data_IF_757115791654
#
_entry.id   IF_757115791654
#
_cell.length_a   1.000
_cell.length_b   1.000
_cell.length_c   1.000
_cell.angle_alpha   90.00
_cell.angle_beta   90.00
_cell.angle_gamma   90.00
#
_symmetry.space_group_name_H-M   'P 1'
#
loop_
_entity.id
_entity.type
_entity.pdbx_description
1 polymer ?
#
# COMPACT_ATOMS: atom_id res chain seq x y z
N UNK A 1 16.71 11.99 -7.75
CA UNK A 1 16.02 10.94 -9.27
C UNK A 1 16.77 9.51 -8.90
N UNK A 2 15.97 8.77 -8.56
CA UNK A 2 16.60 7.52 -7.57
C UNK A 2 17.99 6.61 -9.09
N UNK A 3 18.93 6.87 -9.01
CA UNK A 3 19.67 6.58 -9.70
C UNK A 3 20.23 4.97 -9.85
N UNK A 4 19.79 4.17 -9.17
CA UNK A 4 19.82 2.61 -8.71
C UNK A 4 18.87 1.72 -8.77
N UNK A 5 19.10 0.70 -9.87
CA UNK A 5 18.01 0.00 -10.45
C UNK A 5 16.96 -0.64 -9.02
N UNK A 6 17.24 -0.68 -7.83
CA UNK A 6 16.75 -1.29 -7.16
C UNK A 6 15.60 -0.51 -6.52
N UNK A 7 16.00 0.98 -6.77
CA UNK A 7 14.92 2.16 -6.69
C UNK A 7 13.95 2.23 -7.43
N UNK A 8 14.08 1.85 -8.67
CA UNK A 8 12.99 2.22 -9.33
C UNK A 8 12.25 0.47 -9.47
N UNK A 9 13.28 -0.85 -9.14
CA UNK A 9 12.43 -1.93 -8.56
C UNK A 9 11.78 -1.48 -7.98
N UNK A 10 11.86 -1.28 -6.60
CA UNK A 10 10.38 -0.84 -5.53
C UNK A 10 9.79 -0.03 -5.92
N UNK A 11 9.57 0.90 -6.60
CA UNK A 11 8.51 2.20 -7.09
C UNK A 11 7.83 1.46 -7.88
N UNK A 12 8.44 0.48 -9.17
CA UNK A 12 7.61 -0.19 -10.29
C UNK A 12 6.75 -1.34 -9.87
N UNK A 13 7.33 -2.15 -8.59
CA UNK A 13 6.46 -3.30 -7.89
C UNK A 13 5.45 -2.50 -7.03
N UNK A 14 5.21 -1.49 -6.39
CA UNK A 14 4.32 -0.81 -5.32
C UNK A 14 3.29 -0.32 -6.81
N UNK A 15 4.08 0.27 -7.72
CA UNK A 15 2.97 0.64 -8.67
C UNK A 15 2.31 -0.61 -9.66
N UNK A 16 2.77 -1.33 -10.14
CA UNK A 16 1.92 -2.45 -9.87
C UNK A 16 1.22 -3.03 -9.16
N UNK A 17 1.24 -3.43 -8.10
CA UNK A 17 0.73 -4.22 -7.24
C UNK A 17 -0.48 -3.07 -7.12
N UNK A 18 -0.46 -1.74 -6.76
CA UNK A 18 -1.16 -0.87 -6.80
C UNK A 18 -2.30 -0.41 -8.01
N UNK A 19 -1.91 -0.93 -9.14
CA UNK A 19 -3.13 -0.92 -10.62
C UNK A 19 -3.51 -2.37 -10.64
N UNK A 20 -3.19 -3.22 -10.25
CA UNK A 20 -3.61 -5.12 -10.33
C UNK A 20 -4.79 -5.03 -8.97
N UNK A 21 -4.15 -4.42 -7.96
CA UNK A 21 -5.43 -4.26 -7.18
C UNK A 21 -6.79 -3.57 -7.00
N UNK A 22 -6.42 -2.26 -7.48
CA UNK A 22 -7.31 -1.23 -8.25
C UNK A 22 -8.27 -1.56 -8.85
N UNK A 23 -7.79 -2.52 -9.93
CA UNK A 23 -8.63 -3.33 -11.23
C UNK A 23 -9.46 -4.72 -10.67
N UNK A 24 -9.10 -5.41 -9.57
CA UNK A 24 -9.62 -6.18 -8.99
C UNK A 24 -10.92 -5.91 -8.08
N UNK A 25 -10.56 -4.58 -7.48
CA UNK A 25 -11.71 -4.19 -6.62
C UNK A 25 -13.07 -3.30 -7.20
N UNK A 26 -12.33 -2.90 -8.55
CA UNK A 26 -12.64 -2.07 -9.44
C UNK A 26 -14.13 -3.22 -10.48
N UNK A 27 -13.46 -4.25 -10.59
CA UNK A 27 -14.10 -5.60 -11.29
C UNK A 27 -15.08 -6.37 -9.96
N UNK A 28 -14.50 -6.48 -8.81
CA UNK A 28 -15.71 -7.04 -7.93
C UNK A 28 -16.95 -5.98 -7.80
N UNK A 29 -16.54 -4.55 -7.73
CA UNK A 29 -17.58 -3.51 -7.52
C UNK A 29 -18.60 -3.26 -8.79
N UNK A 30 -18.42 -3.68 -9.84
CA UNK A 30 -18.98 -3.65 -10.89
C UNK A 30 -19.54 -4.70 -11.06
N UNK A 31 -19.52 -5.13 -10.34
CA UNK A 31 -20.08 -7.17 -10.86
C UNK A 31 -21.27 -7.09 -9.67
N UNK A 32 -20.69 -6.75 -8.32
CA UNK A 32 -21.66 -6.41 -7.00
C UNK A 32 -22.73 -5.15 -7.90
N UNK A 33 -22.32 -4.33 -8.31
CA UNK A 33 -24.09 -3.27 -8.96
C UNK A 33 -24.43 -3.46 -9.85
N UNK A 34 -23.95 -4.28 -10.90
CA UNK A 34 -24.96 -5.24 -11.95
C UNK A 34 -25.29 -5.88 -11.23
N UNK A 35 -25.54 -6.97 -9.93
CA UNK A 35 -26.49 -7.68 -9.09
C UNK A 35 -27.18 -6.95 -8.56
N UNK A 36 -26.61 -5.79 -7.84
CA UNK A 36 -27.98 -4.86 -7.41
C UNK A 36 -29.04 -4.61 -8.68
N UNK A 37 -28.40 -4.14 -9.27
CA UNK A 37 -29.37 -3.25 -10.51
C UNK A 37 -30.62 -4.15 -11.28
N UNK A 38 -30.09 -5.61 -11.01
CA UNK A 38 -30.70 -6.78 -11.57
C UNK A 38 -32.07 -7.16 -10.40
N UNK A 39 -31.26 -7.19 -9.58
CA UNK A 39 -32.48 -7.51 -8.17
C UNK A 39 -33.72 -6.17 -8.44
N UNK A 40 -32.82 -4.95 -8.21
CA UNK A 40 -33.69 -3.87 -7.95
C UNK A 40 -34.58 -3.71 -8.76
N UNK A 41 -34.48 -3.83 -10.69
CA UNK A 41 -36.01 -3.98 -11.27
C UNK A 41 -36.86 -5.38 -10.85
N UNK A 42 -36.37 -6.02 -10.13
CA UNK A 42 -37.76 -7.07 -9.33
C UNK A 42 -38.56 -6.65 -8.56
N UNK A 43 -37.85 -5.47 -7.58
CA UNK A 43 -38.66 -5.08 -6.25
C UNK A 43 -39.29 -3.13 -6.81
N UNK A 44 -40.80 -4.02 -6.62
CA UNK A 44 -41.28 -2.63 -6.62
C UNK A 44 -41.76 -1.91 -5.45
N UNK A 45 -40.48 -1.19 -4.97
CA UNK A 45 -40.71 0.05 -4.04
C UNK A 45 -40.47 -0.45 -2.54
N UNK A 46 -39.53 -1.59 -2.63
CA UNK A 46 -38.55 -1.78 -1.39
C UNK A 46 -37.36 -0.77 -1.43
N UNK A 47 -36.87 -0.61 -0.05
CA UNK A 47 -35.94 1.29 0.20
C UNK A 47 -34.56 0.16 -0.22
N UNK A 48 -33.87 0.58 -1.05
CA UNK A 48 -32.50 0.23 -1.26
C UNK A 48 -31.60 -0.18 0.01
N UNK A 49 -31.14 -1.72 0.04
CA UNK A 49 -30.81 -1.89 1.63
C UNK A 49 -29.75 -1.18 1.81
N UNK A 50 -29.16 -0.89 3.21
CA UNK A 50 -28.27 0.18 3.68
C UNK A 50 -26.53 -0.52 3.31
N UNK A 51 -26.58 -2.05 2.84
CA UNK A 51 -25.68 -2.71 2.59
C UNK A 51 -24.83 -2.50 1.36
N UNK A 52 -25.99 -1.97 0.05
CA UNK A 52 -25.21 -1.14 -1.28
C UNK A 52 -24.60 -0.48 -0.97
N UNK A 53 -24.98 1.23 -0.09
CA UNK A 53 -24.35 2.15 0.17
C UNK A 53 -22.58 1.75 1.23
N UNK A 54 -22.85 1.04 1.56
CA UNK A 54 -21.20 0.53 2.28
C UNK A 54 -20.32 0.07 1.77
N UNK A 55 -20.46 -0.84 0.54
CA UNK A 55 -18.98 -1.33 -0.29
C UNK A 55 -18.34 0.05 -1.13
N UNK A 56 -19.06 1.10 -1.44
CA UNK A 56 -18.48 2.32 -2.36
C UNK A 56 -17.41 3.05 -1.07
N UNK A 57 -18.03 3.35 0.32
CA UNK A 57 -17.09 3.50 1.59
C UNK A 57 -16.05 2.44 1.71
N UNK A 58 -15.95 1.69 1.52
CA UNK A 58 -14.79 0.34 2.11
C UNK A 58 -13.76 0.17 0.73
N UNK A 59 -14.38 0.54 -0.78
CA UNK A 59 -14.01 0.53 -2.14
C UNK A 59 -13.00 2.27 -1.85
N UNK A 60 -13.52 3.06 -1.28
CA UNK A 60 -12.64 4.45 -1.17
C UNK A 60 -11.69 4.47 -0.47
N UNK A 61 -11.66 3.96 0.99
CA UNK A 61 -10.79 3.78 1.90
C UNK A 61 -9.53 3.11 1.10
N UNK A 62 -9.73 1.41 0.49
CA UNK A 62 -8.92 1.25 0.00
C UNK A 62 -8.19 1.97 -1.22
N UNK A 63 -8.82 2.65 -1.86
CA UNK A 63 -8.22 3.31 -3.04
C UNK A 63 -7.11 4.39 -2.52
N UNK A 64 -7.30 5.11 -1.36
CA UNK A 64 -6.89 6.27 -0.89
C UNK A 64 -5.46 5.52 0.27
N UNK A 65 -6.36 4.31 0.32
CA UNK A 65 -4.57 3.70 1.36
C UNK A 65 -3.47 3.35 0.14
N UNK A 66 -3.78 2.81 -1.19
CA UNK A 66 -2.69 3.04 -2.08
C UNK A 66 -2.42 3.53 -2.71
N UNK A 67 -2.90 5.26 -2.89
CA UNK A 67 -2.52 6.01 -3.21
C UNK A 67 -1.71 7.07 -2.48
N UNK A 68 -1.78 6.84 -1.15
CA UNK A 68 -1.19 7.12 -0.03
C UNK A 68 0.40 6.80 0.05
N UNK A 69 0.06 4.88 -0.31
CA UNK A 69 1.65 4.24 0.12
C UNK A 69 2.39 4.66 -1.21
N UNK A 70 1.48 4.68 -2.70
CA UNK A 70 2.67 5.65 -3.42
C UNK A 70 3.27 6.87 -3.38
N UNK A 71 2.84 7.74 -2.94
CA UNK A 71 3.09 8.97 -2.53
C UNK A 71 4.27 8.61 -1.32
N UNK A 72 4.46 7.88 -0.33
CA UNK A 72 4.79 7.03 0.91
C UNK A 72 6.03 7.07 0.20
N UNK A 73 6.08 5.77 -0.90
CA UNK A 73 7.11 5.46 -1.44
C UNK A 73 7.75 6.35 -2.45
N UNK A 74 7.34 7.56 -3.09
CA UNK A 74 7.68 8.16 -3.58
C UNK A 74 8.67 9.42 -2.93
N UNK A 75 8.12 9.32 -1.59
CA UNK A 75 9.26 10.33 -0.87
C UNK A 75 10.08 9.68 0.00
N UNK A 76 10.00 8.53 0.27
CA UNK A 76 11.35 7.81 0.84
C UNK A 76 11.63 7.22 -0.34
N UNK A 77 12.08 7.20 -1.29
CA UNK A 77 12.47 6.95 -2.55
C UNK A 77 13.62 8.24 -3.15
N UNK A 78 13.06 9.43 -2.49
CA UNK A 78 12.78 10.66 -3.33
C UNK A 78 14.13 11.18 -1.49
N UNK A 79 13.50 10.93 -0.72
CA UNK A 79 14.86 11.74 0.57
C UNK A 79 15.76 10.17 0.97
N UNK A 80 16.05 9.22 0.47
CA UNK A 80 16.68 7.89 0.38
C UNK A 80 16.61 7.89 2.26
N UNK A 81 15.40 7.99 2.59
CA UNK A 81 15.08 7.61 4.26
C UNK A 81 14.46 6.44 4.10
N UNK A 82 15.75 5.68 4.78
CA UNK A 82 15.37 4.08 5.52
C UNK A 82 14.52 3.68 5.88
N UNK A 83 14.13 4.60 7.58
CA UNK A 83 12.94 4.13 8.35
C UNK A 83 11.25 4.35 7.68
N UNK A 84 11.45 4.97 6.78
CA UNK A 84 10.48 5.35 5.69
C UNK A 84 9.58 4.15 5.15
N UNK A 85 11.47 3.31 4.68
CA UNK A 85 10.84 1.77 2.93
C UNK A 85 10.56 0.87 4.70
N UNK A 86 11.27 0.88 5.44
CA UNK A 86 10.68 -0.38 6.39
C UNK A 86 9.35 0.04 7.46
N UNK A 87 9.00 1.57 7.27
CA UNK A 87 7.41 1.87 7.71
C UNK A 87 6.70 1.65 6.37
N UNK A 88 7.33 1.56 5.37
CA UNK A 88 6.79 1.08 3.82
C UNK A 88 5.93 0.07 4.31
N UNK A 89 7.03 -1.01 4.48
CA UNK A 89 6.66 -2.65 4.67
C UNK A 89 6.03 -3.14 5.76
N UNK A 90 5.88 -2.35 6.68
CA UNK A 90 4.94 -2.60 7.30
C UNK A 90 3.50 -1.96 7.03
N UNK A 91 3.08 -0.62 6.51
CA UNK A 91 2.27 -0.50 6.16
C UNK A 91 1.52 -1.16 4.98
N UNK A 92 2.21 -1.82 4.13
CA UNK A 92 2.08 -2.60 3.18
C UNK A 92 1.35 -4.23 3.95
N UNK A 93 1.96 -4.42 5.07
CA UNK A 93 1.06 -5.79 5.62
C UNK A 93 0.07 -5.32 6.57
N UNK A 94 -0.02 -3.62 6.83
CA UNK A 94 -1.79 -3.48 7.39
C UNK A 94 -2.63 -3.34 6.44
N UNK A 95 -2.09 -3.04 4.52
CA UNK A 95 -2.99 -3.73 4.23
C UNK A 95 -3.69 -4.36 3.89
N UNK A 96 -2.33 -5.59 3.71
CA UNK A 96 -3.27 -6.65 4.14
C UNK A 96 -4.03 -7.79 4.92
N UNK A 97 -3.93 -7.08 5.65
CA UNK A 97 -4.78 -7.25 6.94
C UNK A 97 -6.07 -6.42 6.68
N UNK A 98 -6.12 -5.15 6.23
CA UNK A 98 -7.51 -4.69 5.60
C UNK A 98 -7.98 -4.69 4.68
N UNK A 99 -7.17 -5.35 3.30
CA UNK A 99 -7.94 -6.55 2.72
C UNK A 99 -8.61 -8.03 2.81
N UNK A 100 -8.25 -8.01 3.79
CA UNK A 100 -8.33 -9.61 4.69
C UNK A 100 -9.80 -9.24 5.45
N UNK A 101 -9.96 -8.32 5.80
CA UNK A 101 -11.26 -7.56 7.13
C UNK A 101 -12.21 -7.05 5.79
N UNK A 102 -12.11 -6.57 4.34
CA UNK A 102 -12.89 -5.94 3.65
C UNK A 102 -13.45 -7.07 2.65
N UNK A 103 -12.84 -8.34 2.83
CA UNK A 103 -13.24 -9.33 1.77
C UNK A 103 -14.35 -10.14 2.70
N UNK A 104 -14.32 -9.97 4.16
CA UNK A 104 -15.64 -10.80 4.88
C UNK A 104 -16.44 -9.75 5.21
N UNK A 105 -16.68 -8.22 5.50
CA UNK A 105 -17.52 -7.28 5.08
C UNK A 105 -18.16 -7.02 3.62
N UNK A 106 -17.27 -7.52 2.90
CA UNK A 106 -18.33 -7.57 1.32
C UNK A 106 -19.09 -8.73 1.44
N UNK A 107 -18.23 -9.79 1.68
CA UNK A 107 -19.41 -11.28 2.07
C UNK A 107 -20.51 -11.07 3.09
N UNK A 108 -20.48 -10.60 4.35
CA UNK A 108 -21.67 -9.98 5.14
C UNK A 108 -22.75 -9.52 4.33
N UNK A 109 -22.15 -8.39 3.48
CA UNK A 109 -23.00 -7.31 2.71
C UNK A 109 -24.01 -8.43 1.88
N UNK A 110 -23.12 -8.82 0.96
CA UNK A 110 -23.76 -10.07 0.19
C UNK A 110 -25.02 -10.86 0.53
N UNK A 111 -24.60 -11.44 2.20
CA UNK A 111 -25.34 -12.60 2.86
C UNK A 111 -26.96 -11.46 3.10
N UNK A 112 -26.64 -10.46 3.76
CA UNK A 112 -27.41 -9.58 4.24
C UNK A 112 -28.72 -8.82 3.18
N UNK A 113 -28.01 -8.85 2.02
CA UNK A 113 -29.07 -9.01 0.61
C UNK A 113 -29.70 -10.36 0.02
N UNK A 114 -28.90 -11.28 -0.03
CA UNK A 114 -29.69 -12.63 -0.40
C UNK A 114 -30.34 -13.33 0.80
N UNK A 115 -30.61 -12.77 2.34
CA UNK A 115 -31.69 -12.55 2.82
C UNK A 115 -32.90 -12.05 3.03
N UNK A 116 -32.91 -11.20 1.44
CA UNK A 116 -34.30 -10.66 0.58
C UNK A 116 -34.82 -11.31 -0.48
N UNK A 117 -35.79 -12.20 -0.16
CA UNK A 117 -36.50 -12.84 -1.54
C UNK A 117 -36.00 -11.79 -2.93
N UNK A 118 -35.72 -12.31 -4.28
CA UNK A 118 -35.34 -11.80 -5.71
C UNK A 118 -34.40 -10.50 -5.57
N UNK A 119 -33.86 -9.83 -3.93
CA UNK A 119 -32.90 -9.15 -4.49
C UNK A 119 -31.34 -9.25 -4.90
N UNK A 120 -30.83 -10.50 -5.05
CA UNK A 120 -29.58 -10.80 -5.79
C UNK A 120 -29.75 -12.19 -6.44
N UNK A 121 -29.08 -12.57 -7.45
CA UNK A 121 -29.18 -13.87 -8.34
C UNK A 121 -28.07 -14.58 -7.33
N UNK A 122 -28.50 -15.63 -6.75
CA UNK A 122 -27.83 -16.54 -6.37
C UNK A 122 -26.63 -17.22 -6.73
N UNK A 123 -26.64 -16.96 -8.19
CA UNK A 123 -25.20 -17.30 -8.88
C UNK A 123 -23.78 -16.01 -8.59
N UNK A 124 -24.44 -14.74 -8.53
CA UNK A 124 -23.36 -13.78 -8.04
C UNK A 124 -22.01 -14.00 -6.95
N UNK A 125 -23.04 -14.75 -6.26
CA UNK A 125 -21.72 -15.18 -4.78
C UNK A 125 -20.81 -16.08 -5.20
N UNK A 126 -21.07 -16.85 -6.39
CA UNK A 126 -19.90 -18.49 -6.76
C UNK A 126 -19.40 -17.21 -7.83
N UNK A 127 -19.83 -16.50 -8.27
CA UNK A 127 -18.55 -15.82 -9.70
C UNK A 127 -17.76 -14.86 -8.84
N UNK A 128 -18.08 -14.09 -7.94
CA UNK A 128 -17.59 -12.80 -6.88
C UNK A 128 -16.70 -14.06 -5.72
N UNK A 129 -16.95 -14.97 -5.01
CA UNK A 129 -15.48 -15.42 -4.39
C UNK A 129 -14.95 -15.54 -4.46
N UNK A 130 -13.87 -16.27 -5.47
CA UNK A 130 -12.56 -16.33 -6.18
C UNK A 130 -11.96 -15.07 -6.21
N UNK A 131 -12.19 -14.08 -6.64
CA UNK A 131 -12.07 -12.57 -6.74
C UNK A 131 -11.80 -12.00 -5.41
N UNK A 132 -12.86 -12.39 -4.65
CA UNK A 132 -12.30 -11.66 -3.31
C UNK A 132 -11.14 -12.13 -2.37
N UNK A 133 -10.87 -13.34 -2.67
CA UNK A 133 -9.99 -14.15 -2.75
C UNK A 133 -8.13 -13.84 -3.17
N UNK A 134 -8.26 -13.34 -3.99
CA UNK A 134 -7.52 -12.94 -5.15
C UNK A 134 -6.66 -11.35 -4.61
N UNK A 135 -7.12 -11.13 -4.43
CA UNK A 135 -6.83 -9.54 -3.70
C UNK A 135 -6.23 -9.30 -2.82
N UNK A 136 -5.91 -10.40 -1.33
CA UNK A 136 -5.42 -10.60 -0.25
C UNK A 136 -4.03 -11.32 -0.90
N UNK A 137 -4.06 -12.20 -1.45
CA UNK A 137 -3.36 -13.01 -2.47
C UNK A 137 -2.07 -12.29 -3.14
N UNK A 138 -2.35 -11.01 -3.70
CA UNK A 138 -1.61 -10.49 -4.95
C UNK A 138 -0.91 -9.93 -3.97
N UNK A 139 -1.44 -8.82 -2.61
CA UNK A 139 -1.01 -7.61 -1.95
C UNK A 139 -0.34 -8.72 -1.29
N UNK A 140 -0.33 -9.99 -0.48
CA UNK A 140 1.03 -10.73 -0.08
C UNK A 140 1.76 -11.59 -0.89
N UNK A 141 1.60 -11.36 -2.21
CA UNK A 141 3.15 -11.49 -3.08
C UNK A 141 3.59 -10.33 -3.04
N UNK A 142 2.89 -8.89 -3.18
CA UNK A 142 3.46 -7.62 -3.11
C UNK A 142 4.14 -7.76 -1.95
N UNK A 143 3.91 -7.96 -1.00
CA UNK A 143 4.21 -7.33 0.31
C UNK A 143 5.81 -8.40 0.75
N UNK A 144 5.99 -9.51 0.16
CA UNK A 144 7.29 -10.45 -0.13
C UNK A 144 7.65 -10.44 -0.87
N UNK A 145 7.39 -9.75 -2.30
CA UNK A 145 8.80 -8.96 -3.17
C UNK A 145 9.42 -7.23 -2.67
N UNK A 146 8.10 -6.74 -2.51
CA UNK A 146 8.88 -5.28 -1.77
C UNK A 146 9.37 -5.60 -0.53
N UNK A 147 9.34 -6.65 0.23
CA UNK A 147 10.20 -6.86 1.43
C UNK A 147 11.26 -6.89 0.66
N UNK A 148 11.57 -7.90 0.40
CA UNK A 148 12.98 -8.38 -0.32
C UNK A 148 13.77 -7.31 -1.36
N UNK A 149 12.65 -6.33 -1.84
CA UNK A 149 13.61 -5.25 -2.40
C UNK A 149 14.27 -4.17 -1.23
N UNK A 150 13.62 -3.94 -0.64
CA UNK A 150 13.49 -3.20 0.60
C UNK A 150 14.88 -3.71 1.27
N UNK A 151 14.90 -5.13 1.52
CA UNK A 151 16.11 -5.52 2.04
C UNK A 151 17.53 -4.68 1.28
N UNK A 152 17.73 -4.99 0.31
CA UNK A 152 18.48 -4.67 -0.63
C UNK A 152 18.55 -3.21 -0.90
N UNK A 153 17.67 -2.15 -0.57
CA UNK A 153 17.69 -0.94 -0.66
C UNK A 153 17.79 -0.88 1.21
N UNK A 154 17.86 -1.45 1.66
CA UNK A 154 18.64 -1.26 3.48
C UNK A 154 20.11 -1.31 3.25
N UNK A 155 20.76 -2.21 2.84
CA UNK A 155 21.90 -2.57 2.53
C UNK A 155 22.84 -0.97 1.76
N UNK A 156 21.80 -0.69 0.79
CA UNK A 156 22.36 0.09 -0.17
C UNK A 156 22.59 1.81 0.47
N UNK A 157 21.33 2.16 1.08
CA UNK A 157 21.12 3.18 1.60
C UNK A 157 22.22 3.25 3.65
N UNK A 158 21.82 2.05 3.83
CA UNK A 158 23.04 2.29 5.05
C UNK A 158 24.29 2.13 4.64
N UNK A 159 24.81 1.76 3.73
CA UNK A 159 26.32 1.75 3.07
C UNK A 159 26.50 3.27 2.67
N UNK A 160 25.33 4.36 2.17
CA UNK A 160 25.64 5.11 1.76
C UNK A 160 25.87 6.37 2.86
N UNK A 161 24.65 6.05 3.95
CA UNK A 161 24.84 6.88 5.05
C UNK A 161 26.15 7.05 5.91
N UNK A 162 27.10 5.43 6.24
CA UNK A 162 28.11 5.07 6.91
C UNK A 162 28.99 6.17 6.05
N UNK A 163 29.35 6.12 4.79
CA UNK A 163 30.12 6.64 3.72
C UNK A 163 30.29 8.60 4.44
N UNK A 164 29.01 8.81 4.28
CA UNK A 164 28.57 10.37 4.38
C UNK A 164 28.97 10.62 5.66
N UNK A 165 28.77 9.71 6.76
CA UNK A 165 29.29 10.23 8.41
C UNK A 165 30.05 10.06 8.56
N UNK A 166 31.06 8.90 7.78
CA UNK A 166 32.51 8.51 7.76
C UNK A 166 33.41 10.10 7.39
N UNK A 167 33.05 10.74 6.31
CA UNK A 167 33.49 11.52 5.35
C UNK A 167 32.89 12.74 6.76
N UNK A 168 32.06 13.25 7.20
CA UNK A 168 31.54 14.09 7.91
C UNK A 168 32.50 14.04 9.60
N UNK A 169 32.79 12.99 10.01
CA UNK A 169 33.86 12.76 11.11
C UNK A 169 34.74 13.22 10.67
N UNK A 170 35.43 12.63 9.56
CA UNK A 170 36.89 13.37 9.48
C UNK A 170 37.02 14.39 8.91
N UNK A 171 36.21 15.10 8.14
CA UNK A 171 36.28 16.96 8.37
C UNK A 171 36.53 17.43 9.85
N UNK A 172 35.53 16.75 10.44
CA UNK A 172 35.53 17.61 11.54
C UNK A 172 36.59 17.70 12.98
N UNK A 173 37.08 16.22 12.41
CA UNK A 173 38.45 15.49 13.13
C UNK A 173 39.69 16.64 12.81
N UNK A 174 39.65 17.18 11.33
CA UNK A 174 40.47 17.43 11.01
C UNK A 174 40.39 19.36 11.36
N UNK A 175 38.64 20.04 10.98
CA UNK A 175 38.74 20.90 11.49
C UNK A 175 39.04 21.30 13.03
N UNK A 176 38.73 20.30 13.88
CA UNK A 176 39.44 20.61 15.17
C UNK A 176 40.81 20.82 15.47
N UNK A 177 41.27 19.87 14.97
CA UNK A 177 43.02 19.83 15.04
C UNK A 177 43.42 21.45 14.38
N UNK A 178 42.69 21.95 13.43
CA UNK A 178 43.29 23.89 13.26
C UNK A 178 42.81 24.58 13.92
N UNK A 179 41.89 23.96 14.79
CA UNK A 179 41.66 25.33 16.00
C UNK A 179 42.28 25.18 16.97
N UNK A 180 42.75 23.71 17.20
CA UNK A 180 43.80 23.46 18.66
C UNK A 180 45.36 24.66 17.84
N UNK A 181 45.11 24.08 17.32
CA UNK A 181 46.97 24.74 16.74
C UNK A 181 47.31 25.86 16.79
N UNK A 182 46.07 26.76 15.94
CA UNK A 182 45.49 28.39 15.93
C UNK A 182 45.42 28.69 17.25
N UNK A 183 45.24 28.42 18.32
CA UNK A 183 44.75 29.23 19.29
C UNK A 183 46.41 29.05 20.21
N UNK A 184 47.23 27.97 19.95
CA UNK A 184 48.51 27.73 20.62
C UNK A 184 49.52 28.79 19.90
N UNK A 185 49.41 29.20 18.80
CA UNK A 185 50.31 30.64 18.47
C UNK A 185 49.91 31.90 18.73
N UNK A 186 48.88 32.32 19.64
CA UNK A 186 48.59 33.24 20.01
C UNK A 186 49.00 33.66 21.72
N UNK A 187 49.72 32.49 22.28
CA UNK A 187 50.20 32.51 23.66
C UNK A 187 51.91 32.87 23.81
N UNK A 188 52.48 33.19 22.82
CA UNK A 188 53.68 32.91 22.54
C UNK A 188 53.64 34.63 22.05
#
# INVERSE_FOLDING_TARGET
MPKTRWTWAFFLVTLSQCIISLALEGYVFGEFQASLDAGARGQNGQDVPSSALTIPTYLALFIFGFLYELVLVWDALRLKNTIQIIGICMYNAGMLIYASVEMTQVDDALKGLASIPDAVDPNTWHALRPWLVAAPCVIALGTVLLSYIAWKLYDEFAWSIYKHISADVRLKRRYLTYQASQSSFHIT
#
